data_IF_977001013024
#
_entry.id   IF_977001013024
#
_cell.length_a   1.000
_cell.length_b   1.000
_cell.length_c   1.000
_cell.angle_alpha   90.00
_cell.angle_beta   90.00
_cell.angle_gamma   90.00
#
_symmetry.space_group_name_H-M   'P 1'
#
loop_
_entity.id
_entity.type
_entity.pdbx_description
1 polymer ?
#
# COMPACT_ATOMS: atom_id res chain seq x y z
N UNK A 1 56.74 23.94 18.56
CA UNK A 1 55.89 24.89 18.16
C UNK A 1 54.95 24.83 17.12
N UNK A 2 53.79 24.81 16.98
CA UNK A 2 52.60 24.71 16.32
C UNK A 2 51.91 23.17 16.50
N UNK A 3 51.17 23.11 17.72
CA UNK A 3 50.18 22.49 18.50
C UNK A 3 48.60 23.34 18.22
N UNK A 4 48.14 23.81 17.23
CA UNK A 4 46.94 24.23 17.21
C UNK A 4 46.10 23.23 17.86
N UNK A 5 45.06 23.33 19.07
CA UNK A 5 44.30 23.29 19.81
C UNK A 5 43.16 23.68 18.54
N UNK A 6 42.88 23.12 17.51
CA UNK A 6 41.49 23.30 17.13
C UNK A 6 40.89 22.93 18.14
N UNK A 7 40.30 23.86 19.17
CA UNK A 7 38.84 24.10 20.10
C UNK A 7 37.95 23.18 19.39
N UNK A 8 37.45 22.07 20.03
CA UNK A 8 36.04 21.41 19.55
C UNK A 8 35.13 22.56 19.52
N UNK A 9 34.52 22.76 18.39
CA UNK A 9 33.41 23.94 18.16
C UNK A 9 32.31 23.45 19.08
N UNK A 10 32.65 24.27 19.97
CA UNK A 10 31.17 24.41 20.91
C UNK A 10 29.56 24.24 20.45
N UNK A 11 29.36 22.67 19.98
CA UNK A 11 27.95 22.11 19.00
C UNK A 11 26.88 22.88 20.42
N UNK A 12 26.66 24.00 20.50
CA UNK A 12 25.21 24.68 21.38
C UNK A 12 24.60 23.49 21.53
N UNK A 13 24.02 22.92 22.47
CA UNK A 13 23.05 21.79 22.53
C UNK A 13 21.44 22.24 22.54
N UNK A 14 21.35 23.33 22.47
CA UNK A 14 20.26 24.18 21.83
C UNK A 14 20.24 23.90 20.45
N UNK A 15 21.76 24.35 19.58
CA UNK A 15 21.32 24.08 18.49
C UNK A 15 21.55 22.60 17.78
N UNK A 16 21.32 21.64 18.15
CA UNK A 16 21.46 20.14 18.59
C UNK A 16 19.85 19.64 18.62
N UNK A 17 18.95 20.17 19.76
CA UNK A 17 17.50 19.93 20.06
C UNK A 17 16.66 20.27 18.77
N UNK A 18 17.30 21.80 18.33
CA UNK A 18 16.38 22.43 17.16
C UNK A 18 16.39 22.01 16.20
N UNK A 19 17.52 20.95 15.79
CA UNK A 19 18.07 20.64 14.01
C UNK A 19 17.07 19.39 14.14
N UNK A 20 17.23 18.40 15.43
CA UNK A 20 16.55 17.34 16.04
C UNK A 20 15.48 17.29 15.54
N UNK A 21 14.79 18.10 16.33
CA UNK A 21 13.04 18.29 16.32
C UNK A 21 12.72 19.08 14.89
N UNK A 22 13.37 20.00 14.14
CA UNK A 22 12.99 20.43 12.63
C UNK A 22 12.98 18.96 11.65
N UNK A 23 14.11 18.11 11.90
CA UNK A 23 14.29 16.88 11.24
C UNK A 23 13.05 15.79 11.65
N UNK A 24 12.43 16.07 12.48
CA UNK A 24 11.50 15.11 13.03
C UNK A 24 9.99 15.22 12.49
N UNK A 25 9.96 16.76 12.49
CA UNK A 25 8.54 17.57 12.18
C UNK A 25 8.62 17.14 10.69
N UNK A 26 9.79 17.26 9.91
CA UNK A 26 9.80 17.52 8.24
C UNK A 26 9.76 15.37 7.81
N UNK A 27 10.15 14.64 8.45
CA UNK A 27 9.77 13.27 8.51
C UNK A 27 8.18 12.74 8.45
N UNK A 28 7.98 13.57 10.07
CA UNK A 28 6.68 13.37 10.06
C UNK A 28 5.27 13.93 9.01
N UNK A 29 5.68 14.89 8.32
CA UNK A 29 4.95 16.01 7.33
C UNK A 29 5.50 14.82 6.17
N UNK A 30 6.04 14.69 6.24
CA UNK A 30 6.80 13.55 4.63
C UNK A 30 5.39 12.13 4.84
N UNK A 31 5.77 11.15 5.68
CA UNK A 31 4.51 10.45 6.01
C UNK A 31 2.91 10.68 6.09
N UNK A 32 3.05 11.28 6.43
CA UNK A 32 0.84 12.32 6.50
C UNK A 32 1.08 12.30 4.94
N UNK A 33 2.17 13.21 4.55
CA UNK A 33 1.46 13.34 2.71
C UNK A 33 1.81 12.24 1.78
N UNK A 34 2.82 11.27 2.14
CA UNK A 34 2.86 10.02 1.84
C UNK A 34 1.47 9.24 2.05
N UNK A 35 1.12 9.61 3.03
CA UNK A 35 -0.18 8.12 3.44
C UNK A 35 -1.39 9.03 2.84
N UNK A 36 -1.51 10.48 3.17
CA UNK A 36 -2.90 10.93 2.02
C UNK A 36 -2.87 10.85 0.77
N UNK A 37 -1.52 10.73 -0.08
CA UNK A 37 -1.65 10.88 -1.77
C UNK A 37 -2.12 9.21 -1.67
N UNK A 38 -1.47 8.01 -1.27
CA UNK A 38 -2.14 6.68 -1.33
C UNK A 38 -3.51 6.46 -1.07
N UNK A 39 -3.70 7.14 -0.19
CA UNK A 39 -5.51 6.85 0.26
C UNK A 39 -6.70 7.37 -0.94
N UNK A 40 -5.70 8.56 -1.40
CA UNK A 40 -6.47 9.64 -2.37
C UNK A 40 -6.61 8.22 -3.78
N UNK A 41 -5.35 7.99 -3.83
CA UNK A 41 -5.13 7.01 -5.13
C UNK A 41 -6.03 5.87 -5.02
N UNK A 42 -6.18 4.90 -3.60
CA UNK A 42 -7.47 4.11 -3.90
C UNK A 42 -8.70 4.22 -3.50
N UNK A 43 -8.88 5.37 -3.01
CA UNK A 43 -10.18 5.70 -2.88
C UNK A 43 -11.07 6.03 -4.40
N UNK A 44 -9.70 7.32 -5.12
CA UNK A 44 -10.45 7.28 -6.66
C UNK A 44 -10.48 5.89 -7.14
N UNK A 45 -9.60 4.76 -7.26
CA UNK A 45 -9.38 3.31 -7.75
C UNK A 45 -10.75 2.07 -7.61
N UNK A 46 -11.13 3.09 -6.89
CA UNK A 46 -12.69 1.90 -6.09
C UNK A 46 -13.65 3.00 -6.94
N UNK A 47 -13.70 3.99 -6.91
CA UNK A 47 -14.65 4.87 -7.26
C UNK A 47 -14.90 4.49 -9.03
N UNK A 48 -13.76 4.77 -9.43
CA UNK A 48 -13.94 4.16 -10.84
C UNK A 48 -14.31 2.89 -11.18
N UNK A 49 -13.84 1.90 -10.43
CA UNK A 49 -14.29 0.20 -10.75
C UNK A 49 -15.76 0.51 -10.65
N UNK A 50 -16.06 1.20 -9.74
CA UNK A 50 -17.61 0.82 -9.17
C UNK A 50 -18.19 1.72 -10.29
N UNK A 51 -18.41 2.92 -10.51
CA UNK A 51 -18.58 3.46 -11.73
C UNK A 51 -18.60 3.11 -12.98
N UNK A 52 -17.48 2.38 -13.02
CA UNK A 52 -17.16 1.57 -14.62
C UNK A 52 -18.44 0.78 -14.45
N UNK A 53 -18.53 -0.38 -13.35
CA UNK A 53 -19.43 -1.64 -13.19
C UNK A 53 -20.65 -1.28 -13.32
N UNK A 54 -21.07 0.26 -12.96
CA UNK A 54 -22.57 0.33 -12.85
C UNK A 54 -22.96 1.37 -13.79
N UNK A 55 -22.26 1.59 -14.70
CA UNK A 55 -22.30 2.66 -15.79
C UNK A 55 -23.69 2.78 -16.36
N UNK A 56 -24.26 1.43 -16.97
CA UNK A 56 -25.27 1.26 -17.26
C UNK A 56 -26.77 1.45 -16.46
N UNK A 57 -26.84 1.26 -15.49
CA UNK A 57 -28.03 1.24 -14.15
C UNK A 57 -28.34 3.09 -13.87
N UNK A 58 -29.24 3.32 -13.64
CA UNK A 58 -29.56 4.62 -13.35
C UNK A 58 -28.94 5.59 -12.25
N UNK A 59 -28.79 6.61 -12.28
CA UNK A 59 -28.22 7.45 -11.19
C UNK A 59 -28.56 6.99 -10.12
N UNK A 60 -29.65 6.74 -9.40
CA UNK A 60 -30.04 6.65 -7.77
C UNK A 60 -29.53 5.70 -7.53
N UNK A 61 -29.37 4.50 -8.70
CA UNK A 61 -28.66 2.71 -8.06
C UNK A 61 -27.60 2.86 -8.47
N UNK A 62 -26.64 3.84 -9.19
CA UNK A 62 -25.13 4.38 -9.08
C UNK A 62 -24.61 4.53 -7.88
N UNK A 63 -25.09 5.65 -7.41
CA UNK A 63 -25.27 6.55 -5.69
C UNK A 63 -25.32 5.49 -4.67
N UNK A 64 -26.08 4.74 -4.51
CA UNK A 64 -26.55 3.81 -3.75
C UNK A 64 -25.80 2.43 -3.71
N UNK A 65 -25.06 2.02 -5.34
CA UNK A 65 -24.11 1.01 -4.91
C UNK A 65 -22.55 1.42 -4.75
N UNK A 66 -22.29 3.17 -5.07
CA UNK A 66 -21.17 3.49 -4.82
C UNK A 66 -21.13 3.84 -2.69
N UNK A 67 -21.91 3.93 -2.44
CA UNK A 67 -22.23 4.42 -1.00
C UNK A 67 -22.29 3.37 -0.38
N UNK A 68 -22.68 1.70 -0.92
CA UNK A 68 -22.46 1.00 -0.01
C UNK A 68 -20.85 0.04 -0.15
N UNK A 69 -20.78 0.08 -1.38
CA UNK A 69 -19.60 -0.39 -1.40
C UNK A 69 -18.23 0.30 -0.57
N UNK A 70 -18.47 1.98 -0.51
CA UNK A 70 -17.83 2.51 0.08
C UNK A 70 -17.24 1.98 1.45
N UNK A 71 -18.82 2.32 2.19
CA UNK A 71 -19.06 1.50 3.86
C UNK A 71 -18.44 -0.19 3.75
N UNK A 72 -18.57 -0.81 2.92
CA UNK A 72 -18.08 -2.16 2.92
C UNK A 72 -16.70 -2.45 3.12
N UNK A 73 -16.31 -1.63 2.36
CA UNK A 73 -14.66 -1.58 2.04
C UNK A 73 -13.84 -0.93 2.68
N UNK A 74 -14.98 -0.01 3.65
CA UNK A 74 -13.86 0.83 4.62
C UNK A 74 -14.82 -0.10 6.00
N UNK A 75 -15.37 -0.63 6.12
CA UNK A 75 -15.37 -1.52 7.24
C UNK A 75 -14.77 -2.77 7.05
N UNK A 76 -14.90 -3.28 6.07
CA UNK A 76 -14.57 -4.94 5.45
C UNK A 76 -12.45 -4.32 5.95
N UNK A 77 -12.03 -3.44 5.15
CA UNK A 77 -10.19 -3.38 5.38
C UNK A 77 -9.86 -2.88 6.60
N UNK A 78 -10.53 -1.82 6.78
CA UNK A 78 -10.13 -1.97 8.31
C UNK A 78 -10.05 -1.90 9.71
N UNK A 79 -11.64 -3.18 9.39
CA UNK A 79 -11.75 -4.14 10.49
C UNK A 79 -10.72 -5.44 10.46
N UNK A 80 -10.75 -6.14 9.04
CA UNK A 80 -9.69 -6.89 8.34
C UNK A 80 -7.87 -7.02 8.99
N UNK A 81 -7.59 -5.54 8.80
CA UNK A 81 -6.39 -4.94 9.60
C UNK A 81 -6.36 -4.88 10.69
N UNK A 82 -7.22 -4.14 11.38
CA UNK A 82 -7.38 -4.28 12.74
C UNK A 82 -7.55 -5.58 13.42
N UNK A 83 -7.85 -6.51 12.86
CA UNK A 83 -7.94 -7.85 13.25
C UNK A 83 -6.73 -8.23 13.54
N UNK A 84 -6.18 -8.19 12.08
CA UNK A 84 -4.43 -8.49 12.56
C UNK A 84 -3.36 -8.30 13.28
N UNK A 85 -3.72 -6.37 13.16
CA UNK A 85 -3.34 -6.07 14.39
C UNK A 85 -3.53 -6.28 15.88
N UNK A 86 -4.48 -6.95 16.55
CA UNK A 86 -5.26 -7.04 17.70
C UNK A 86 -4.71 -8.82 17.87
N UNK A 87 -4.27 -9.45 16.89
CA UNK A 87 -3.93 -10.93 16.85
C UNK A 87 -2.43 -10.73 17.21
N UNK A 88 -1.47 -9.29 16.63
CA UNK A 88 -0.06 -9.43 16.77
C UNK A 88 -0.23 -9.24 18.32
N UNK A 89 -0.71 -8.11 18.54
CA UNK A 89 -0.59 -7.18 20.21
C UNK A 89 -1.20 -8.48 20.63
N UNK A 90 -2.30 -9.47 20.78
CA UNK A 90 -2.33 -10.45 21.39
C UNK A 90 -1.49 -11.66 21.77
N UNK A 91 -0.70 -11.81 20.27
CA UNK A 91 0.22 -12.42 20.85
C UNK A 91 1.15 -12.54 21.77
N UNK A 92 1.64 -11.10 21.61
CA UNK A 92 2.79 -10.56 22.97
C UNK A 92 2.03 -10.92 24.36
N UNK A 93 0.72 -10.85 24.72
CA UNK A 93 0.32 -10.89 25.53
C UNK A 93 0.34 -12.47 26.05
N UNK A 94 -0.22 -13.19 25.42
CA UNK A 94 0.00 -15.13 25.30
C UNK A 94 1.44 -15.18 25.35
N UNK A 95 2.77 -14.52 24.76
CA UNK A 95 3.84 -14.99 25.01
C UNK A 95 4.02 -14.61 26.46
N UNK A 96 4.19 -13.52 26.88
CA UNK A 96 4.35 -13.17 28.69
C UNK A 96 3.82 -14.25 29.42
N UNK A 97 2.68 -14.54 29.29
CA UNK A 97 2.35 -15.56 30.12
C UNK A 97 3.43 -16.52 31.06
N UNK A 98 3.51 -15.95 32.70
CA UNK A 98 4.40 -16.82 33.28
C UNK A 98 3.56 -18.36 33.78
N UNK A 99 2.28 -18.42 33.95
CA UNK A 99 1.53 -19.59 34.17
C UNK A 99 2.29 -21.14 34.04
N UNK A 100 2.88 -21.88 35.26
CA UNK A 100 3.60 -23.12 35.04
C UNK A 100 2.97 -24.41 34.93
N UNK A 101 1.35 -24.11 34.37
CA UNK A 101 1.26 -25.15 33.98
C UNK A 101 1.47 -25.51 32.10
N UNK A 102 0.98 -27.00 32.04
CA UNK A 102 1.24 -27.22 30.16
C UNK A 102 0.62 -26.54 29.65
N UNK A 103 -1.07 -25.86 30.03
CA UNK A 103 -1.36 -24.98 29.07
C UNK A 103 -0.65 -23.49 29.33
N UNK A 104 -0.12 -23.19 29.98
CA UNK A 104 0.81 -22.14 30.27
C UNK A 104 1.64 -21.87 29.09
N UNK A 105 2.80 -23.49 29.11
CA UNK A 105 3.72 -23.41 28.35
C UNK A 105 3.08 -23.44 26.53
N UNK A 106 2.00 -23.90 26.32
CA UNK A 106 1.35 -24.63 25.54
C UNK A 106 1.15 -22.64 24.64
N UNK A 107 0.36 -22.11 25.19
CA UNK A 107 -0.40 -20.41 25.23
C UNK A 107 1.27 -19.84 24.88
N UNK A 108 2.52 -20.04 25.32
CA UNK A 108 3.44 -19.01 25.31
C UNK A 108 4.08 -19.71 24.44
N UNK A 109 4.15 -20.38 23.62
CA UNK A 109 5.13 -21.33 22.66
C UNK A 109 3.72 -20.93 21.46
N UNK A 110 2.36 -20.79 21.19
CA UNK A 110 1.36 -20.52 20.34
C UNK A 110 2.25 -18.59 20.22
N UNK A 111 2.01 -17.64 21.36
CA UNK A 111 2.44 -16.27 21.98
C UNK A 111 3.80 -15.86 20.46
N UNK A 112 4.87 -16.87 21.10
CA UNK A 112 6.00 -16.68 20.25
C UNK A 112 5.79 -16.75 18.77
N UNK A 113 4.99 -17.98 18.33
CA UNK A 113 4.87 -18.45 16.73
C UNK A 113 3.96 -17.36 15.96
N UNK A 114 3.37 -16.72 16.85
CA UNK A 114 2.64 -15.58 16.43
C UNK A 114 3.65 -14.33 16.14
N UNK A 115 4.25 -14.00 17.24
CA UNK A 115 5.36 -13.04 17.08
C UNK A 115 6.48 -12.90 16.47
N UNK A 116 6.28 -14.03 16.05
CA UNK A 116 7.96 -14.34 15.15
C UNK A 116 7.07 -14.45 13.61
N UNK A 117 5.94 -14.99 13.22
CA UNK A 117 5.02 -14.60 11.77
C UNK A 117 4.29 -13.32 11.43
N UNK A 118 4.06 -12.39 12.22
CA UNK A 118 3.69 -11.49 12.17
C UNK A 118 4.22 -10.33 11.38
N UNK A 119 5.89 -10.01 11.91
CA UNK A 119 6.77 -9.03 10.88
C UNK A 119 6.66 -9.56 9.33
N UNK A 120 6.13 -10.99 8.97
CA UNK A 120 6.37 -12.04 7.62
C UNK A 120 4.95 -11.52 7.10
N UNK A 121 3.92 -11.57 8.14
CA UNK A 121 2.38 -11.25 7.47
C UNK A 121 2.27 -9.98 6.94
N UNK A 122 2.75 -8.96 8.08
CA UNK A 122 3.16 -7.26 7.20
C UNK A 122 3.76 -6.90 6.42
N UNK A 123 4.55 -7.99 6.09
CA UNK A 123 5.81 -7.77 4.64
C UNK A 123 5.36 -8.41 3.38
N UNK A 124 4.54 -9.10 3.37
CA UNK A 124 3.52 -10.19 2.51
C UNK A 124 2.52 -8.78 2.17
N UNK A 125 1.48 -8.50 3.06
CA UNK A 125 0.67 -7.38 3.28
C UNK A 125 1.26 -6.44 2.22
N UNK A 126 2.34 -5.52 2.19
CA UNK A 126 3.09 -4.65 1.64
C UNK A 126 3.44 -4.90 0.03
N UNK A 127 3.93 -6.36 -0.11
CA UNK A 127 4.10 -6.55 -1.51
C UNK A 127 2.36 -7.12 -1.87
N UNK A 128 2.31 -7.67 -1.26
CA UNK A 128 0.25 -7.87 -2.13
C UNK A 128 -0.09 -6.74 -2.32
N UNK A 129 -0.52 -6.00 -1.31
CA UNK A 129 -0.78 -4.45 -1.43
C UNK A 129 -0.35 -3.83 -2.59
N UNK A 130 1.16 -3.58 -2.82
CA UNK A 130 1.39 -3.39 -4.28
C UNK A 130 1.72 -3.93 -5.29
N UNK A 131 1.18 -5.24 -5.28
CA UNK A 131 1.17 -6.07 -6.78
C UNK A 131 -0.42 -5.54 -7.03
N UNK A 132 -1.60 -5.70 -5.78
CA UNK A 132 -3.21 -5.21 -6.18
C UNK A 132 -2.91 -4.00 -6.66
N UNK A 133 -2.42 -2.74 -6.30
CA UNK A 133 -2.35 -1.70 -7.38
C UNK A 133 -1.87 -1.47 -8.74
N UNK A 134 -1.12 -2.35 -8.27
CA UNK A 134 -0.52 -2.61 -10.11
C UNK A 134 -1.62 -3.29 -11.10
N UNK A 135 -2.00 -4.35 -10.22
CA UNK A 135 -3.42 -5.06 -11.52
C UNK A 135 -4.34 -4.47 -11.25
N UNK A 136 -4.71 -3.80 -10.47
CA UNK A 136 -6.38 -2.72 -10.92
C UNK A 136 -5.88 -1.39 -11.49
N UNK A 137 -4.63 -0.97 -10.93
CA UNK A 137 -4.66 0.40 -11.88
C UNK A 137 -4.55 0.45 -13.30
N UNK A 138 -3.53 -1.31 -13.88
CA UNK A 138 -3.34 -1.53 -14.96
C UNK A 138 -4.56 -2.08 -15.91
N UNK A 139 -5.67 -2.40 -15.07
CA UNK A 139 -7.15 -2.62 -15.63
C UNK A 139 -7.99 -1.52 -15.85
N UNK A 140 -7.17 -0.58 -14.82
CA UNK A 140 -8.25 1.28 -15.10
C UNK A 140 -8.20 1.39 -16.34
N UNK A 141 -6.21 1.31 -16.67
CA UNK A 141 -5.96 1.84 -17.73
C UNK A 141 -5.97 1.22 -19.34
N UNK A 142 -5.96 -0.25 -19.37
CA UNK A 142 -6.12 -1.33 -20.29
C UNK A 142 -7.96 -0.93 -20.67
N UNK A 143 -8.71 -0.91 -20.00
CA UNK A 143 -10.11 -0.33 -20.09
C UNK A 143 -10.27 1.06 -20.90
N UNK A 144 -9.51 1.60 -20.27
CA UNK A 144 -9.82 3.20 -21.39
C UNK A 144 -8.84 2.66 -23.06
N UNK A 145 -8.41 2.10 -23.10
CA UNK A 145 -7.89 2.08 -24.34
C UNK A 145 -8.02 0.51 -25.09
N UNK A 146 -9.31 0.58 -26.00
CA UNK A 146 -10.10 -0.47 -26.28
C UNK A 146 -9.02 -1.30 -26.95
N UNK A 147 -8.24 -0.78 -28.10
CA UNK A 147 -7.31 -1.96 -28.56
C UNK A 147 -6.41 -3.01 -27.65
N UNK A 148 -6.20 -2.35 -26.69
CA UNK A 148 -5.33 -3.16 -25.62
C UNK A 148 -6.30 -4.01 -24.84
N UNK A 149 -7.48 -3.58 -24.17
CA UNK A 149 -8.56 -4.32 -23.85
C UNK A 149 -8.88 -5.76 -24.57
N UNK A 150 -9.26 -5.14 -25.98
CA UNK A 150 -9.59 -6.27 -26.98
C UNK A 150 -8.53 -7.38 -26.84
N UNK A 151 -7.03 -6.59 -27.01
CA UNK A 151 -6.11 -7.20 -27.50
C UNK A 151 -6.13 -8.90 -26.18
N UNK A 152 -5.73 -8.41 -25.11
CA UNK A 152 -5.90 -9.24 -23.89
C UNK A 152 -7.06 -10.46 -24.18
N UNK A 153 -8.57 -9.71 -23.91
CA UNK A 153 -9.63 -10.40 -24.04
C UNK A 153 -9.08 -11.19 -25.24
N UNK A 154 -8.88 -11.49 -26.01
CA UNK A 154 -8.48 -12.20 -27.82
C UNK A 154 -7.28 -13.11 -27.14
N UNK A 155 -6.26 -13.02 -26.70
CA UNK A 155 -5.27 -14.02 -25.81
C UNK A 155 -6.35 -15.01 -24.78
N UNK A 156 -6.97 -14.13 -23.55
CA UNK A 156 -7.95 -15.29 -23.24
C UNK A 156 -8.65 -15.91 -23.42
N UNK A 157 -9.57 -15.39 -24.83
CA UNK A 157 -10.67 -16.25 -25.17
C UNK A 157 -9.85 -17.82 -26.01
N UNK A 158 -9.01 -17.76 -26.22
CA UNK A 158 -8.02 -18.81 -26.65
C UNK A 158 -7.47 -19.78 -26.09
N UNK A 159 -7.74 -19.36 -24.88
CA UNK A 159 -8.00 -20.73 -22.98
C UNK A 159 -9.28 -21.22 -22.79
N UNK A 160 -8.79 -22.76 -22.91
CA UNK A 160 -9.94 -23.57 -23.13
C UNK A 160 -10.42 -23.87 -21.58
N UNK A 161 -9.38 -23.49 -20.19
CA UNK A 161 -9.80 -23.89 -18.62
C UNK A 161 -10.42 -22.09 -18.42
N UNK A 162 -11.51 -22.17 -17.75
CA UNK A 162 -12.19 -21.35 -17.24
C UNK A 162 -11.40 -20.36 -16.34
N UNK A 163 -10.56 -20.98 -15.42
CA UNK A 163 -9.87 -20.62 -14.45
C UNK A 163 -8.46 -19.48 -15.07
N UNK A 164 -8.22 -19.87 -15.80
CA UNK A 164 -7.28 -18.99 -17.28
C UNK A 164 -7.84 -17.70 -17.73
N UNK A 165 -9.55 -17.89 -18.21
CA UNK A 165 -10.18 -17.10 -18.61
C UNK A 165 -9.96 -15.44 -18.05
N UNK A 166 -9.75 -15.77 -16.26
CA UNK A 166 -10.22 -14.53 -15.85
C UNK A 166 -8.59 -13.90 -15.21
N UNK A 167 -7.93 -15.34 -14.71
CA UNK A 167 -6.78 -14.74 -14.20
C UNK A 167 -5.39 -14.51 -15.44
N UNK A 168 -5.53 -14.72 -16.71
CA UNK A 168 -4.49 -14.18 -17.55
C UNK A 168 -4.77 -13.01 -17.82
N UNK A 169 -6.26 -12.44 -18.18
CA UNK A 169 -6.47 -10.53 -18.03
C UNK A 169 -5.80 -9.96 -17.21
N UNK A 170 -5.82 -10.38 -16.13
CA UNK A 170 -6.07 -9.86 -14.58
C UNK A 170 -4.15 -9.69 -14.34
N UNK A 171 -3.76 -10.52 -14.84
CA UNK A 171 -2.30 -10.45 -15.24
C UNK A 171 -1.53 -9.54 -16.25
N UNK A 172 -1.59 -9.73 -17.36
CA UNK A 172 -1.37 -9.09 -18.34
C UNK A 172 -1.83 -7.26 -18.33
N UNK A 173 -2.93 -7.25 -17.24
CA UNK A 173 -3.59 -5.97 -17.16
C UNK A 173 -2.55 -5.32 -16.11
N UNK A 174 -2.34 -6.13 -14.81
CA UNK A 174 -0.98 -5.98 -14.16
C UNK A 174 0.44 -5.47 -14.86
N UNK A 175 1.01 -6.79 -15.74
CA UNK A 175 1.95 -6.03 -16.12
C UNK A 175 2.21 -5.08 -17.36
N UNK A 176 0.71 -4.54 -17.99
CA UNK A 176 0.64 -3.54 -18.69
C UNK A 176 0.45 -2.11 -17.25
N UNK A 177 0.17 -2.48 -16.27
CA UNK A 177 0.10 -1.51 -15.01
C UNK A 177 1.51 -0.84 -14.69
N UNK A 178 2.33 -2.27 -14.52
CA UNK A 178 3.78 -2.33 -13.83
C UNK A 178 4.48 -1.40 -15.20
N UNK A 179 4.18 -1.31 -16.31
CA UNK A 179 5.34 -1.14 -17.80
C UNK A 179 4.88 0.31 -17.69
N UNK A 180 3.08 0.74 -17.48
CA UNK A 180 2.66 2.34 -17.62
C UNK A 180 3.14 2.61 -16.56
N UNK A 181 3.17 2.18 -15.46
CA UNK A 181 3.69 2.77 -14.17
C UNK A 181 5.60 3.41 -14.11
N UNK A 182 5.99 2.33 -14.81
CA UNK A 182 7.30 2.70 -14.92
C UNK A 182 7.88 3.83 -16.02
N UNK A 183 7.13 3.49 -17.06
CA UNK A 183 7.26 4.80 -18.26
C UNK A 183 6.57 6.23 -17.77
N UNK A 184 5.55 6.03 -16.93
CA UNK A 184 5.31 7.75 -16.14
C UNK A 184 6.40 7.72 -14.84
N UNK A 185 6.95 7.44 -14.42
CA UNK A 185 7.88 7.59 -13.73
C UNK A 185 9.35 7.80 -14.39
N UNK A 186 9.58 7.45 -15.45
CA UNK A 186 10.63 7.87 -16.53
C UNK A 186 10.30 9.31 -16.95
N UNK A 187 9.24 9.65 -17.34
CA UNK A 187 8.69 11.25 -17.94
C UNK A 187 8.35 12.04 -16.47
N UNK A 188 8.28 11.71 -15.67
CA UNK A 188 7.78 12.76 -14.33
C UNK A 188 9.32 12.94 -13.20
N UNK A 189 10.33 11.93 -13.54
CA UNK A 189 11.12 12.07 -12.55
C UNK A 189 12.50 13.30 -13.66
N UNK A 190 12.49 13.12 -14.93
CA UNK A 190 13.28 14.53 -15.57
C UNK A 190 12.59 15.68 -15.40
N UNK A 191 11.04 15.35 -15.74
CA UNK A 191 10.53 16.65 -16.08
C UNK A 191 10.36 17.27 -14.22
N UNK A 192 10.35 16.51 -13.07
CA UNK A 192 10.25 17.50 -11.99
C UNK A 192 11.90 18.04 -11.75
N UNK A 193 13.19 17.22 -12.21
CA UNK A 193 14.39 18.13 -12.00
C UNK A 193 14.34 19.21 -12.58
N UNK A 194 13.78 19.32 -14.20
CA UNK A 194 13.90 20.48 -15.06
C UNK A 194 12.23 21.40 -14.34
N UNK A 195 12.01 20.98 -13.35
CA UNK A 195 11.12 22.37 -13.23
C UNK A 195 11.73 22.90 -11.55
N UNK A 196 11.87 21.96 -10.88
CA UNK A 196 12.95 22.44 -9.86
C UNK A 196 13.99 22.72 -9.99
N UNK A 197 14.42 22.94 -11.22
CA UNK A 197 15.79 23.60 -11.91
C UNK A 197 15.40 25.32 -12.37
N UNK A 198 14.67 25.17 -12.27
CA UNK A 198 13.87 26.74 -12.68
C UNK A 198 12.88 27.64 -11.43
N UNK A 199 12.82 26.99 -10.55
CA UNK A 199 12.71 27.30 -9.35
C UNK A 199 14.20 28.11 -8.32
#
# INVERSE_FOLDING_TARGET
>A
QYFHHAEPKHLDPQQTSNQTEILADDLEKEKIKGAIRTDFILSAEIIVITLGTVASVSFSNQVMVLVGIAIIMTVGVYGLVAAIVKLDDGGLYLAQCQAQTIIGAIKRKFGFAILKFAPYLMKALSVLGTAAMFLVGGAILTHGIPAVHHGIEQLAAGLSAAWLQWLVPTLLDGVFGVVAGIAALLIVMPAQRLFQSRQ
#
